data_IF_984720076938
#
_entry.id   IF_984720076938
#
_cell.length_a   1.000
_cell.length_b   1.000
_cell.length_c   1.000
_cell.angle_alpha   90.00
_cell.angle_beta   90.00
_cell.angle_gamma   90.00
#
_symmetry.space_group_name_H-M   'P 1'
#
loop_
_entity.id
_entity.type
_entity.pdbx_description
1 polymer ?
#
# COMPACT_ATOMS: atom_id res chain seq x y z
N UNK A 1 17.08 3.85 -10.59
CA UNK A 1 15.85 2.93 -10.98
C UNK A 1 15.41 1.58 -11.48
N UNK A 2 16.12 0.65 -11.06
CA UNK A 2 16.40 -1.12 -11.68
C UNK A 2 14.73 -1.07 -12.46
N UNK A 3 14.92 -1.66 -13.81
CA UNK A 3 13.72 -2.18 -14.55
C UNK A 3 13.04 -3.40 -14.07
N UNK A 4 12.77 -2.96 -12.85
CA UNK A 4 12.05 -4.63 -12.27
C UNK A 4 10.70 -4.34 -12.21
N UNK A 5 10.05 -5.53 -12.35
CA UNK A 5 8.66 -5.64 -12.85
C UNK A 5 7.95 -4.95 -11.22
N UNK A 6 7.42 -4.53 -10.64
CA UNK A 6 6.63 -4.47 -9.13
C UNK A 6 5.35 -4.90 -9.44
N UNK A 7 4.67 -5.54 -8.12
CA UNK A 7 3.36 -6.30 -7.84
C UNK A 7 3.02 -5.38 -6.76
N UNK A 8 1.68 -4.99 -6.91
CA UNK A 8 0.91 -4.85 -5.79
C UNK A 8 0.51 -5.69 -4.42
N UNK A 9 0.78 -5.92 -3.81
CA UNK A 9 0.81 -6.92 -2.75
C UNK A 9 -0.16 -6.37 -2.12
N UNK A 10 -1.26 -7.51 -1.54
CA UNK A 10 -1.91 -7.20 -0.49
C UNK A 10 -2.57 -8.88 0.01
N UNK A 11 -2.84 -8.49 0.96
CA UNK A 11 -3.18 -9.49 2.16
C UNK A 11 -4.68 -10.20 2.08
N UNK A 12 -4.73 -11.31 1.58
CA UNK A 12 -6.18 -12.03 1.48
C UNK A 12 -6.82 -12.79 2.62
N UNK A 13 -7.41 -12.63 3.29
CA UNK A 13 -7.89 -14.17 3.78
C UNK A 13 -9.59 -14.58 3.12
N UNK A 14 -8.99 -15.53 3.05
CA UNK A 14 -10.14 -16.55 2.25
C UNK A 14 -11.05 -16.51 3.41
N UNK A 15 -12.76 -16.71 3.53
CA UNK A 15 -13.63 -16.70 4.39
C UNK A 15 -15.08 -17.21 3.49
N UNK A 16 -14.80 -17.34 2.35
CA UNK A 16 -16.13 -17.65 2.23
C UNK A 16 -15.60 -18.88 0.96
N UNK A 17 -17.04 -19.95 0.65
CA UNK A 17 -16.43 -21.17 -0.21
C UNK A 17 -16.38 -21.41 -0.73
N UNK A 18 -16.43 -20.23 -1.51
CA UNK A 18 -16.66 -19.67 -3.22
C UNK A 18 -14.57 -19.21 -3.50
N UNK A 19 -14.03 -19.04 -2.66
CA UNK A 19 -12.59 -18.55 -2.54
C UNK A 19 -12.70 -17.03 -2.24
N UNK A 20 -13.91 -16.58 -1.85
CA UNK A 20 -14.15 -14.82 -1.64
C UNK A 20 -13.69 -15.04 0.28
N UNK A 21 -13.30 -13.57 0.12
CA UNK A 21 -12.78 -12.66 1.22
C UNK A 21 -12.74 -11.47 0.94
N UNK A 22 -11.99 -10.99 2.33
CA UNK A 22 -11.46 -10.19 2.51
C UNK A 22 -9.99 -9.43 1.78
N UNK A 23 -9.74 -8.53 1.63
CA UNK A 23 -8.22 -7.78 0.76
C UNK A 23 -7.98 -6.62 1.60
N UNK A 24 -6.76 -6.16 2.35
CA UNK A 24 -6.23 -5.79 2.97
C UNK A 24 -5.08 -5.04 2.22
N UNK A 25 -4.67 -3.94 2.12
CA UNK A 25 -4.14 -3.23 0.82
C UNK A 25 -4.08 -1.58 1.73
N UNK A 26 -2.99 -1.12 0.89
CA UNK A 26 -2.65 0.47 0.54
C UNK A 26 -2.83 0.67 -0.38
N UNK A 27 -3.56 1.70 -0.97
CA UNK A 27 -3.69 1.76 -1.85
C UNK A 27 -3.09 3.68 -1.94
N UNK A 28 -3.91 4.54 -3.03
CA UNK A 28 -2.94 5.85 -3.26
C UNK A 28 -1.75 6.15 -3.99
N UNK A 29 -1.24 7.13 -4.22
CA UNK A 29 0.04 7.50 -4.70
C UNK A 29 1.04 8.62 -3.93
N UNK A 30 2.14 9.07 -4.83
CA UNK A 30 3.21 9.80 -4.09
C UNK A 30 2.29 11.24 -4.27
N UNK A 31 1.54 11.42 -4.66
CA UNK A 31 0.77 12.55 -4.88
C UNK A 31 -0.18 12.96 -3.55
N UNK A 32 -0.75 12.14 -3.77
CA UNK A 32 -2.60 12.20 -3.08
C UNK A 32 -1.90 11.79 -1.07
N UNK A 33 -0.69 10.76 -1.28
CA UNK A 33 -0.54 10.00 -0.72
C UNK A 33 -1.54 8.46 -0.31
N UNK A 34 -0.70 7.68 0.83
CA UNK A 34 -1.35 6.19 0.68
C UNK A 34 -2.16 6.03 1.98
N UNK A 35 -3.33 4.90 2.04
CA UNK A 35 -4.00 5.12 2.72
C UNK A 35 -4.15 3.56 2.68
N UNK A 36 -5.03 2.78 4.34
CA UNK A 36 -4.90 1.58 4.50
C UNK A 36 -6.68 1.27 3.87
N UNK A 37 -6.71 0.80 3.28
CA UNK A 37 -8.26 -0.04 2.84
C UNK A 37 -8.72 -1.53 3.34
N UNK A 38 -9.43 -1.70 3.67
CA UNK A 38 -10.04 -2.94 3.95
C UNK A 38 -11.25 -3.18 3.17
N UNK A 39 -11.51 -4.17 2.25
CA UNK A 39 -12.59 -4.55 1.34
C UNK A 39 -12.83 -5.89 1.30
N UNK A 40 -14.13 -6.52 0.66
CA UNK A 40 -14.18 -7.70 0.18
C UNK A 40 -13.64 -7.75 -1.64
N UNK A 41 -13.36 -9.04 -1.25
CA UNK A 41 -12.92 -9.38 -2.57
C UNK A 41 -13.29 -10.55 -3.07
N UNK A 42 -13.08 -11.31 -4.22
CA UNK A 42 -13.36 -12.47 -5.00
C UNK A 42 -12.63 -12.93 -5.04
N UNK A 43 -12.52 -14.67 -5.06
CA UNK A 43 -10.75 -15.44 -5.19
C UNK A 43 -9.77 -14.36 -5.97
N UNK A 44 -8.63 -14.35 -5.82
CA UNK A 44 -7.37 -13.91 -6.23
C UNK A 44 -7.20 -13.83 -7.31
N UNK A 45 -7.54 -15.58 -7.59
CA UNK A 45 -6.71 -16.20 -8.56
C UNK A 45 -7.91 -15.98 -10.21
N UNK A 46 -9.12 -15.49 -10.03
CA UNK A 46 -9.69 -15.25 -10.92
C UNK A 46 -9.37 -13.75 -10.89
N UNK A 47 -8.40 -12.89 -10.96
CA UNK A 47 -8.17 -11.23 -11.16
C UNK A 47 -7.40 -11.04 -12.17
N UNK A 48 -7.65 -10.31 -13.31
CA UNK A 48 -6.61 -10.44 -14.29
C UNK A 48 -5.20 -9.81 -13.93
N UNK A 49 -5.56 -9.42 -12.62
CA UNK A 49 -3.70 -8.78 -12.17
C UNK A 49 -3.50 -9.41 -11.26
N UNK A 50 -4.08 -10.85 -11.10
CA UNK A 50 -3.40 -11.83 -10.44
C UNK A 50 -1.60 -12.29 -10.79
N UNK A 51 -0.77 -12.24 -10.29
CA UNK A 51 0.69 -13.03 -10.46
C UNK A 51 1.07 -13.99 -10.06
N UNK A 52 0.82 -14.01 -8.43
CA UNK A 52 1.32 -15.24 -7.30
C UNK A 52 0.64 -14.71 -5.79
N UNK A 53 0.66 -15.68 -5.28
CA UNK A 53 0.37 -16.07 -3.81
C UNK A 53 1.19 -16.21 -3.25
N UNK A 54 1.06 -16.17 -1.73
CA UNK A 54 2.11 -17.19 -0.97
C UNK A 54 1.26 -17.26 0.71
N UNK A 55 1.03 -18.47 0.79
CA UNK A 55 0.23 -18.73 1.76
C UNK A 55 1.59 -18.16 3.35
N UNK A 56 0.82 -17.19 3.83
CA UNK A 56 1.57 -16.77 5.46
C UNK A 56 1.17 -17.66 6.60
N UNK A 57 -0.23 -17.79 6.40
CA UNK A 57 -0.47 -18.86 7.69
C UNK A 57 -2.41 -19.03 7.53
N UNK A 58 -2.29 -19.34 8.78
CA UNK A 58 -3.89 -19.03 9.54
C UNK A 58 -4.25 -18.66 10.63
N UNK A 59 -4.95 -17.95 10.50
CA UNK A 59 -5.85 -16.78 11.83
C UNK A 59 -6.93 -17.75 12.34
N UNK A 60 -7.23 -17.75 13.55
CA UNK A 60 -8.00 -18.23 14.48
C UNK A 60 -9.81 -17.45 14.20
N UNK A 61 -10.65 -17.80 14.01
CA UNK A 61 -11.97 -17.45 13.93
C UNK A 61 -12.32 -16.63 14.66
N UNK A 62 -11.63 -16.95 16.18
CA UNK A 62 -11.99 -15.54 16.78
C UNK A 62 -11.27 -14.65 16.84
N UNK A 63 -10.04 -14.50 16.26
CA UNK A 63 -9.34 -13.46 15.85
C UNK A 63 -10.05 -12.49 14.77
N UNK A 64 -10.38 -12.97 14.15
CA UNK A 64 -10.70 -12.40 12.68
C UNK A 64 -12.24 -11.78 12.82
N UNK A 65 -12.42 -10.51 12.25
CA UNK A 65 -11.52 -10.11 11.53
C UNK A 65 -11.34 -8.52 11.91
N UNK A 66 -11.44 -8.41 13.53
CA UNK A 66 -11.56 -7.20 14.22
C UNK A 66 -9.53 -6.96 14.92
N UNK A 67 -9.29 -8.54 15.79
CA UNK A 67 -7.78 -8.20 15.90
C UNK A 67 -7.16 -8.42 15.00
N UNK A 68 -6.88 -8.75 13.43
CA UNK A 68 -6.40 -8.95 12.39
C UNK A 68 -6.26 -7.10 12.25
N UNK A 69 -7.57 -6.53 11.79
CA UNK A 69 -7.58 -4.99 11.16
C UNK A 69 -6.58 -4.39 12.45
N UNK A 70 -7.11 -4.61 13.19
CA UNK A 70 -6.57 -3.69 14.54
C UNK A 70 -4.78 -3.73 14.70
N UNK A 71 -4.10 -4.94 14.45
CA UNK A 71 -2.86 -5.10 14.04
C UNK A 71 -2.25 -4.50 13.05
N UNK A 72 -3.17 -4.78 11.52
CA UNK A 72 -2.71 -3.77 10.23
C UNK A 72 -2.75 -2.55 10.17
N UNK A 73 -3.77 -1.55 10.83
CA UNK A 73 -3.79 -0.24 11.39
C UNK A 73 -2.67 0.41 12.01
N UNK A 74 -1.86 -0.40 12.93
CA UNK A 74 -0.79 -0.08 13.33
C UNK A 74 0.57 -0.06 12.58
N UNK A 75 0.29 -0.03 11.30
CA UNK A 75 1.12 0.45 10.96
C UNK A 75 0.87 1.53 9.54
N UNK A 76 1.01 2.28 9.61
CA UNK A 76 1.01 3.63 9.11
C UNK A 76 1.59 3.50 7.61
N UNK A 77 0.21 4.06 6.47
CA UNK A 77 0.39 3.84 5.47
C UNK A 77 1.37 4.78 4.98
N UNK A 78 2.67 4.94 4.12
CA UNK A 78 3.62 5.84 3.66
C UNK A 78 2.27 7.00 3.27
N UNK A 79 3.37 8.19 3.42
CA UNK A 79 2.50 9.54 3.73
C UNK A 79 2.93 10.14 2.01
N UNK A 80 2.37 11.38 1.55
CA UNK A 80 2.37 11.84 0.20
C UNK A 80 3.79 12.33 0.37
N UNK A 81 4.66 12.07 -0.75
CA UNK A 81 6.12 12.59 -0.91
C UNK A 81 6.57 13.39 -2.30
N UNK A 82 4.77 13.40 -2.47
CA UNK A 82 5.30 14.85 -3.47
C UNK A 82 4.21 15.79 -3.82
N UNK A 83 4.91 17.12 -3.66
CA UNK A 83 3.64 18.11 -3.94
C UNK A 83 3.60 19.27 -4.75
N UNK A 84 3.34 19.80 -6.02
CA UNK A 84 3.42 20.92 -6.79
C UNK A 84 3.73 22.35 -6.07
N UNK A 85 4.82 22.32 -6.31
CA UNK A 85 6.07 23.59 -5.74
C UNK A 85 5.86 24.95 -6.50
N UNK A 86 4.99 26.20 -6.26
CA UNK A 86 4.44 26.60 -7.41
C UNK A 86 5.78 28.46 -7.29
N UNK A 87 7.31 27.71 -6.54
CA UNK A 87 8.16 28.97 -7.04
C UNK A 87 8.93 28.11 -8.51
N UNK A 88 9.12 26.71 -8.17
CA UNK A 88 10.11 26.20 -9.66
C UNK A 88 8.85 25.77 -10.65
N UNK A 89 7.58 26.15 -10.34
CA UNK A 89 6.50 25.34 -11.13
C UNK A 89 6.41 23.62 -11.63
N UNK A 90 7.14 22.61 -10.69
CA UNK A 90 7.37 21.53 -10.73
C UNK A 90 6.78 20.73 -9.71
N UNK A 91 6.54 19.76 -9.51
CA UNK A 91 5.82 18.54 -9.09
C UNK A 91 7.40 17.67 -8.57
N UNK A 92 7.38 18.11 -7.06
CA UNK A 92 8.87 17.83 -6.79
C UNK A 92 8.47 17.40 -5.16
N UNK A 93 9.90 16.49 -4.82
CA UNK A 93 9.70 15.17 -3.54
C UNK A 93 9.54 16.58 -2.38
N UNK A 94 8.77 16.15 -1.29
CA UNK A 94 8.82 16.11 -0.27
C UNK A 94 9.11 15.70 0.77
N UNK A 95 8.98 16.37 2.08
CA UNK A 95 9.53 15.81 3.62
C UNK A 95 8.72 15.12 4.46
N UNK A 96 8.67 14.50 5.32
CA UNK A 96 7.29 14.28 5.80
C UNK A 96 6.24 14.92 6.63
N UNK A 97 6.73 15.96 7.26
CA UNK A 97 6.81 17.54 7.21
C UNK A 97 5.96 18.36 6.29
N UNK A 98 6.03 18.01 4.95
CA UNK A 98 5.37 18.64 4.07
C UNK A 98 6.77 19.87 3.21
N UNK A 99 7.67 19.96 3.98
CA UNK A 99 8.60 21.03 3.02
C UNK A 99 9.21 20.73 2.39
N UNK A 100 9.48 21.33 0.83
CA UNK A 100 10.39 20.53 -0.22
C UNK A 100 11.96 20.58 0.44
N UNK A 101 13.07 19.09 -0.36
CA UNK A 101 14.06 19.29 -0.37
C UNK A 101 14.87 20.75 -0.73
N UNK A 102 16.01 20.86 -0.22
CA UNK A 102 17.19 21.94 -0.72
C UNK A 102 17.74 21.05 -1.75
N UNK A 103 18.31 22.45 -2.49
CA UNK A 103 19.03 21.51 -3.92
C UNK A 103 19.92 20.63 -3.45
N UNK A 104 21.23 20.93 -2.22
CA UNK A 104 22.34 20.38 -1.74
C UNK A 104 21.90 18.86 -0.80
N UNK A 105 20.33 19.28 -0.50
CA UNK A 105 19.67 17.75 0.22
C UNK A 105 19.53 16.26 -0.38
N UNK A 106 20.07 15.75 0.12
CA UNK A 106 20.06 14.14 0.06
C UNK A 106 18.53 13.75 -0.14
N UNK A 107 17.75 13.45 -1.15
CA UNK A 107 16.77 13.15 -1.57
C UNK A 107 16.50 11.57 -1.43
N UNK A 108 15.92 10.93 -0.14
CA UNK A 108 15.38 9.78 -0.44
C UNK A 108 14.72 8.97 -1.43
N UNK A 109 14.85 7.63 -1.35
CA UNK A 109 13.90 6.88 -2.90
C UNK A 109 12.54 6.91 -2.91
N UNK A 110 11.60 7.08 -3.70
CA UNK A 110 10.37 6.74 -3.33
C UNK A 110 9.93 5.31 -2.85
N UNK A 111 9.29 5.61 -1.65
CA UNK A 111 8.37 4.76 -1.24
C UNK A 111 7.19 4.03 -1.60
N UNK A 112 6.93 3.32 -2.24
CA UNK A 112 5.19 2.94 -2.95
C UNK A 112 4.52 1.82 -2.09
N UNK A 113 3.49 1.85 -2.61
CA UNK A 113 2.74 0.76 -1.82
C UNK A 113 3.04 -0.34 -2.40
N UNK A 114 3.72 -0.76 -3.28
CA UNK A 114 4.38 -2.21 -3.58
C UNK A 114 5.51 -2.54 -3.22
N UNK A 115 5.75 -1.75 -2.04
CA UNK A 115 7.31 -2.02 -1.16
C UNK A 115 6.99 -2.63 0.02
#
# INVERSE_FOLDING_TARGET
MGNETRYHNVLFVETQADGGGQIFQVTGDLVSGMEYENKSGQNPELSRTYHAKTYLGRIRYEDYPVRLDQVLQTVPPPHRQRAFNPKTMATEQIKPDGSFYEVNEEKPPYIKCTE
#
